data_IF_669591364498
#
_entry.id   IF_669591364498
#
_cell.length_a   1.000
_cell.length_b   1.000
_cell.length_c   1.000
_cell.angle_alpha   90.00
_cell.angle_beta   90.00
_cell.angle_gamma   90.00
#
_symmetry.space_group_name_H-M   'P 1'
#
loop_
_entity.id
_entity.type
_entity.pdbx_description
1 polymer ?
#
# COMPACT_ATOMS: atom_id res chain seq x y z
N UNK A 1 -1.05 7.61 -0.12
CA UNK A 1 0.05 7.09 0.07
C UNK A 1 -0.63 6.15 1.12
N UNK A 2 0.88 4.77 0.75
CA UNK A 2 -0.07 3.59 1.15
C UNK A 2 -0.07 3.76 3.15
N UNK A 3 -0.90 2.66 3.32
CA UNK A 3 -1.32 2.46 4.83
C UNK A 3 0.16 2.17 5.07
N UNK A 4 0.98 1.00 4.83
CA UNK A 4 2.19 1.01 5.37
C UNK A 4 2.97 2.05 5.80
N UNK A 5 3.10 2.67 4.91
CA UNK A 5 4.01 4.41 5.09
C UNK A 5 3.82 4.94 6.84
N UNK A 6 2.07 5.14 6.65
CA UNK A 6 1.61 6.07 7.63
C UNK A 6 1.78 4.89 9.40
N UNK A 7 1.49 3.54 8.99
CA UNK A 7 1.70 2.68 10.13
C UNK A 7 3.18 2.56 10.36
N UNK A 8 4.08 2.56 9.55
CA UNK A 8 5.48 2.53 9.60
C UNK A 8 6.61 3.50 9.86
N UNK A 9 5.44 4.75 10.10
CA UNK A 9 6.24 5.77 10.15
C UNK A 9 6.00 5.98 12.38
N UNK A 10 6.35 5.32 12.52
CA UNK A 10 6.34 5.16 13.86
C UNK A 10 7.80 6.33 14.23
N UNK A 11 7.45 7.64 14.59
CA UNK A 11 7.81 8.55 15.47
C UNK A 11 8.47 8.52 16.96
N UNK A 12 9.93 8.15 16.40
CA UNK A 12 10.11 7.42 17.69
C UNK A 12 10.42 8.54 18.70
N UNK A 13 10.75 9.55 18.23
CA UNK A 13 10.58 11.34 19.04
C UNK A 13 10.46 12.36 17.96
N UNK A 14 9.58 13.50 18.48
CA UNK A 14 9.33 14.90 18.04
C UNK A 14 9.79 15.98 18.78
N UNK A 15 10.47 16.69 17.99
CA UNK A 15 10.88 17.93 19.19
C UNK A 15 10.05 18.66 19.47
N UNK A 16 9.50 18.91 20.74
CA UNK A 16 8.87 20.02 21.57
C UNK A 16 8.17 21.07 20.38
N UNK A 17 7.12 21.28 20.45
CA UNK A 17 6.58 22.63 20.09
C UNK A 17 6.86 23.65 21.01
N UNK A 18 7.48 24.51 19.98
CA UNK A 18 8.03 25.68 20.63
C UNK A 18 8.54 26.87 19.21
N UNK A 19 8.94 27.80 19.54
CA UNK A 19 9.77 28.61 18.59
C UNK A 19 11.17 28.94 18.89
N UNK A 20 11.49 27.82 19.62
CA UNK A 20 12.94 27.75 19.95
C UNK A 20 13.57 26.33 19.60
N UNK A 21 12.70 25.54 19.14
CA UNK A 21 12.74 23.97 18.58
C UNK A 21 12.33 23.95 17.14
N UNK A 22 13.45 23.67 16.41
CA UNK A 22 13.17 23.47 14.71
C UNK A 22 12.50 21.98 14.94
N UNK A 23 10.92 22.20 13.93
CA UNK A 23 10.61 20.80 13.79
C UNK A 23 11.39 19.85 13.39
N UNK A 24 11.28 19.02 13.84
CA UNK A 24 12.83 17.59 14.04
C UNK A 24 11.72 16.19 14.15
N UNK A 25 11.64 15.03 13.43
CA UNK A 25 11.50 13.78 13.95
C UNK A 25 12.35 12.49 13.92
N UNK A 26 12.72 12.22 14.42
CA UNK A 26 13.52 10.88 14.71
C UNK A 26 12.34 9.68 14.59
N UNK A 27 12.58 9.15 13.30
CA UNK A 27 11.89 8.40 12.65
C UNK A 27 12.83 7.13 12.39
N UNK A 28 12.19 5.71 12.74
CA UNK A 28 13.05 4.74 12.36
C UNK A 28 12.57 4.28 11.14
N UNK A 29 13.86 4.13 10.20
CA UNK A 29 13.64 3.96 8.31
C UNK A 29 13.80 2.77 8.35
N UNK A 30 14.72 2.38 8.94
CA UNK A 30 15.14 0.69 8.05
C UNK A 30 14.03 -0.49 9.19
N UNK A 31 13.31 -1.10 8.40
CA UNK A 31 12.62 -2.02 8.93
C UNK A 31 13.26 -3.61 8.31
N UNK A 32 13.25 -4.69 8.80
CA UNK A 32 13.04 -6.38 8.03
C UNK A 32 11.88 -6.21 7.89
N UNK A 33 11.82 -6.31 6.25
CA UNK A 33 10.52 -7.04 6.10
C UNK A 33 10.15 -8.64 5.71
N UNK A 34 9.46 -9.29 6.13
CA UNK A 34 9.15 -10.76 5.83
C UNK A 34 7.64 -10.70 4.97
N UNK A 35 7.26 -12.02 5.63
CA UNK A 35 5.96 -12.10 4.81
C UNK A 35 4.77 -11.32 5.53
N UNK A 36 5.36 -11.34 7.17
CA UNK A 36 4.59 -10.59 8.16
C UNK A 36 3.84 -8.68 7.76
N UNK A 37 2.80 -8.40 8.15
CA UNK A 37 2.62 -7.24 7.82
C UNK A 37 2.83 -6.27 8.67
N UNK A 38 2.94 -4.92 8.46
CA UNK A 38 3.31 -4.21 9.42
C UNK A 38 2.38 -3.81 11.05
N UNK A 39 0.98 -4.54 10.44
CA UNK A 39 0.34 -4.33 11.58
C UNK A 39 -0.24 -5.73 11.97
N UNK A 40 0.99 -6.59 12.12
CA UNK A 40 0.75 -8.05 13.00
C UNK A 40 1.79 -8.14 13.97
N UNK A 41 2.14 -8.87 14.50
CA UNK A 41 2.59 -9.01 16.01
C UNK A 41 4.00 -9.65 15.54
N UNK A 42 3.80 -10.24 14.41
CA UNK A 42 5.18 -11.07 14.02
C UNK A 42 6.14 -10.19 13.61
N UNK A 43 5.66 -8.71 12.71
CA UNK A 43 6.82 -8.27 12.32
C UNK A 43 7.00 -7.27 13.14
N UNK A 44 6.71 -6.82 14.17
CA UNK A 44 6.87 -6.01 15.32
C UNK A 44 8.13 -6.89 15.93
N UNK A 45 7.81 -8.27 16.25
CA UNK A 45 8.52 -9.05 17.00
C UNK A 45 10.37 -9.37 16.30
N UNK A 46 10.00 -9.33 14.77
CA UNK A 46 11.82 -9.37 13.96
C UNK A 46 12.20 -7.89 14.22
N UNK A 47 11.49 -6.56 14.62
CA UNK A 47 11.89 -5.85 14.43
C UNK A 47 12.15 -4.83 15.85
N UNK A 48 12.07 -5.81 17.10
CA UNK A 48 11.83 -5.27 18.13
C UNK A 48 13.20 -4.43 18.39
N UNK A 49 13.28 -3.40 19.15
CA UNK A 49 15.18 -3.07 19.48
C UNK A 49 15.87 -3.93 20.54
N UNK A 50 16.87 -4.09 19.99
CA UNK A 50 18.15 -5.47 20.20
C UNK A 50 18.04 -6.48 19.44
N UNK A 51 16.89 -6.47 18.82
CA UNK A 51 17.20 -8.06 17.20
C UNK A 51 18.04 -7.35 16.42
N UNK A 52 19.05 -8.44 16.49
CA UNK A 52 19.62 -8.14 14.88
C UNK A 52 19.00 -8.55 13.88
N UNK A 53 19.27 -7.45 12.92
CA UNK A 53 18.77 -7.95 11.64
C UNK A 53 19.50 -7.09 10.51
N UNK A 54 19.89 -8.17 9.83
CA UNK A 54 20.34 -8.15 7.91
C UNK A 54 20.26 -7.15 7.57
N UNK A 55 20.87 -5.96 6.69
CA UNK A 55 20.12 -5.34 5.91
C UNK A 55 19.96 -6.02 4.63
N UNK A 56 18.74 -6.14 4.07
CA UNK A 56 18.85 -6.95 2.90
C UNK A 56 18.87 -6.03 1.68
N UNK A 57 19.79 -5.64 0.31
CA UNK A 57 19.70 -5.51 -0.24
C UNK A 57 18.56 -5.94 -1.81
N UNK A 58 18.06 -4.84 -1.92
CA UNK A 58 16.33 -4.58 -2.64
C UNK A 58 17.40 -4.14 -3.91
N UNK A 59 17.26 -4.46 -5.17
CA UNK A 59 16.77 -4.00 -6.71
C UNK A 59 15.86 -2.91 -6.79
N UNK A 60 16.56 -2.13 -7.18
CA UNK A 60 14.88 -0.60 -7.48
C UNK A 60 14.79 -1.28 -8.62
N UNK A 61 13.20 -1.18 -8.73
CA UNK A 61 12.46 -1.97 -10.09
C UNK A 61 11.41 -1.04 -10.33
N UNK A 62 10.65 -0.86 -11.58
CA UNK A 62 9.55 -0.29 -11.87
C UNK A 62 8.54 -1.50 -11.36
N UNK A 63 7.58 -1.09 -10.25
CA UNK A 63 6.50 -2.41 -10.64
C UNK A 63 5.97 -2.32 -11.95
N UNK A 64 5.71 -4.17 -11.91
CA UNK A 64 4.24 -4.41 -12.99
C UNK A 64 3.35 -5.61 -12.53
N UNK A 65 3.33 -6.08 -11.74
CA UNK A 65 2.71 -7.15 -11.61
C UNK A 65 1.79 -6.61 -10.16
N UNK A 66 0.59 -7.12 -10.08
CA UNK A 66 -0.49 -6.60 -9.37
C UNK A 66 -1.16 -7.56 -8.57
N UNK A 67 -1.96 -7.88 -7.15
CA UNK A 67 -2.77 -8.65 -7.00
C UNK A 67 -3.93 -9.16 -7.66
N UNK A 68 -4.18 -10.22 -7.82
CA UNK A 68 -4.81 -10.71 -9.06
C UNK A 68 -4.32 -11.31 -10.26
N UNK A 69 -3.16 -10.44 -10.92
CA UNK A 69 -2.40 -11.24 -12.08
C UNK A 69 -2.96 -12.43 -12.10
N UNK A 70 -2.60 -12.71 -13.47
CA UNK A 70 -2.23 -14.40 -13.48
C UNK A 70 -0.70 -14.62 -14.23
N UNK A 71 0.38 -15.53 -13.16
CA UNK A 71 1.46 -15.56 -13.55
C UNK A 71 1.99 -16.51 -13.42
N UNK A 72 3.20 -16.93 -14.34
CA UNK A 72 3.83 -18.28 -14.32
C UNK A 72 5.10 -18.67 -13.61
N UNK A 73 5.30 -19.14 -12.83
CA UNK A 73 6.50 -19.56 -12.16
C UNK A 73 7.68 -20.08 -13.15
N UNK A 74 8.26 -19.22 -12.89
CA UNK A 74 9.58 -20.30 -13.90
C UNK A 74 10.52 -20.88 -13.51
N UNK A 75 10.91 -20.58 -11.81
CA UNK A 75 11.96 -21.67 -11.30
C UNK A 75 11.42 -22.42 -10.22
N UNK A 76 11.98 -23.56 -9.13
CA UNK A 76 11.37 -24.02 -8.48
C UNK A 76 10.70 -25.33 -8.18
N UNK A 77 10.31 -25.82 -7.40
CA UNK A 77 9.26 -26.94 -7.60
C UNK A 77 8.13 -26.96 -8.75
N UNK A 78 7.67 -25.87 -8.59
CA UNK A 78 6.50 -25.57 -9.52
C UNK A 78 6.51 -25.19 -10.19
N UNK A 79 7.77 -25.05 -10.96
CA UNK A 79 7.84 -24.31 -12.66
C UNK A 79 6.96 -24.99 -13.36
N UNK A 80 6.81 -24.15 -14.60
CA UNK A 80 6.08 -23.91 -15.58
C UNK A 80 4.35 -23.68 -15.18
N UNK A 81 3.99 -24.10 -14.08
CA UNK A 81 2.50 -23.83 -13.50
C UNK A 81 2.39 -22.66 -13.26
N UNK A 82 1.04 -22.08 -13.33
CA UNK A 82 0.52 -20.99 -13.60
C UNK A 82 -0.99 -21.16 -12.44
N UNK A 83 -0.71 -19.18 -12.07
CA UNK A 83 -1.41 -19.06 -10.87
C UNK A 83 -1.50 -17.45 -10.48
N UNK A 84 -2.06 -17.14 -9.47
CA UNK A 84 -3.07 -15.80 -9.48
C UNK A 84 -2.61 -15.41 -8.37
N UNK A 85 -1.71 -14.02 -8.31
CA UNK A 85 -1.22 -13.67 -7.33
C UNK A 85 -1.74 -13.16 -6.40
N UNK A 86 -1.98 -13.28 -5.08
CA UNK A 86 -2.72 -13.25 -4.25
C UNK A 86 -2.01 -12.11 -3.41
N UNK A 87 -0.94 -11.87 -2.71
CA UNK A 87 0.19 -11.71 -2.12
C UNK A 87 1.37 -10.96 -2.56
N UNK A 88 1.72 -9.46 -2.03
CA UNK A 88 2.66 -9.20 -2.66
C UNK A 88 3.35 -8.18 -1.38
N UNK A 89 4.89 -7.95 -1.65
CA UNK A 89 5.52 -6.80 -0.60
C UNK A 89 7.07 -6.12 -1.37
N UNK A 90 6.34 -5.16 -1.90
CA UNK A 90 7.27 -4.19 -2.54
C UNK A 90 8.21 -4.30 -1.88
N UNK A 91 8.56 -4.10 -0.48
CA UNK A 91 9.59 -3.21 0.04
C UNK A 91 11.07 -4.72 -0.28
N UNK A 92 10.83 -5.61 -0.71
CA UNK A 92 11.42 -7.20 -0.88
C UNK A 92 11.41 -7.85 -2.64
N UNK A 93 10.14 -6.62 -3.45
CA UNK A 93 10.17 -7.79 -4.48
C UNK A 93 9.48 -8.87 -4.95
N UNK A 94 8.90 -9.15 -3.31
CA UNK A 94 8.67 -10.70 -3.40
C UNK A 94 6.38 -10.62 -3.54
N UNK A 95 6.52 -11.73 -4.48
CA UNK A 95 5.02 -11.89 -4.98
C UNK A 95 4.68 -13.49 -3.92
N UNK A 96 3.36 -13.25 -3.69
CA UNK A 96 3.17 -15.31 -3.27
C UNK A 96 2.20 -15.32 -4.50
N UNK A 97 2.31 -16.16 -4.86
CA UNK A 97 0.94 -17.23 -5.80
C UNK A 97 0.47 -17.94 -5.01
N UNK A 98 -0.88 -17.75 -5.15
CA UNK A 98 -1.97 -18.73 -4.88
C UNK A 98 -1.62 -20.47 -4.71
N UNK A 99 -1.58 -20.97 -3.77
CA UNK A 99 -1.34 -22.26 -3.81
C UNK A 99 -0.24 -23.57 -4.36
N UNK A 100 1.00 -22.11 -4.87
CA UNK A 100 1.85 -22.56 -5.06
C UNK A 100 3.32 -22.39 -4.72
N UNK A 101 4.34 -22.96 -4.97
CA UNK A 101 5.84 -23.18 -3.97
C UNK A 101 5.32 -22.85 -2.58
N UNK A 102 5.02 -23.59 -2.19
CA UNK A 102 4.04 -23.65 -0.82
C UNK A 102 4.87 -24.57 0.09
N UNK A 103 5.23 -24.15 1.43
CA UNK A 103 5.75 -25.25 2.39
C UNK A 103 4.82 -26.01 3.74
N UNK A 104 5.29 -26.92 4.14
CA UNK A 104 4.04 -27.42 5.17
C UNK A 104 4.45 -26.75 6.47
N UNK A 105 3.87 -26.06 7.05
CA UNK A 105 3.88 -25.56 8.47
C UNK A 105 3.18 -26.22 9.39
N UNK A 106 3.62 -26.88 10.39
CA UNK A 106 3.57 -27.27 11.31
C UNK A 106 3.13 -26.51 12.72
N UNK A 107 1.67 -26.47 12.94
CA UNK A 107 1.23 -25.38 13.99
C UNK A 107 0.61 -26.71 15.23
N UNK A 108 1.09 -26.17 16.60
CA UNK A 108 0.35 -26.49 17.66
C UNK A 108 -0.40 -25.70 18.21
N UNK A 109 -1.48 -26.19 18.06
CA UNK A 109 -2.55 -25.34 19.42
C UNK A 109 -3.49 -26.57 20.10
N UNK A 110 -3.40 -26.45 21.27
CA UNK A 110 -4.65 -26.75 22.34
C UNK A 110 -4.52 -28.51 22.28
N UNK A 111 -2.87 -29.44 22.40
CA UNK A 111 -2.67 -30.25 22.26
C UNK A 111 -3.32 -31.22 20.60
N UNK A 112 -3.43 -30.17 19.71
CA UNK A 112 -3.43 -30.94 18.35
C UNK A 112 -2.77 -30.46 17.18
N UNK A 113 -1.99 -31.34 16.67
CA UNK A 113 -1.28 -30.75 15.77
C UNK A 113 -1.71 -30.53 14.27
N UNK A 114 -1.78 -29.43 13.88
CA UNK A 114 -2.09 -29.55 12.51
C UNK A 114 -1.62 -28.85 11.35
N UNK A 115 -1.49 -29.44 10.40
CA UNK A 115 -0.17 -29.05 9.35
C UNK A 115 -0.87 -28.60 8.26
N UNK A 116 -0.47 -27.05 7.86
CA UNK A 116 -1.00 -26.17 6.65
C UNK A 116 -0.04 -25.41 5.82
N UNK A 117 -0.54 -25.49 4.56
CA UNK A 117 0.48 -25.44 3.68
C UNK A 117 0.25 -23.75 3.36
N UNK A 118 1.60 -23.32 3.45
CA UNK A 118 1.68 -21.35 3.44
C UNK A 118 2.71 -21.01 2.26
N UNK A 119 2.06 -20.44 1.40
CA UNK A 119 2.77 -19.87 0.12
C UNK A 119 4.53 -19.62 0.36
N UNK A 120 4.75 -19.42 0.41
CA UNK A 120 6.49 -18.89 -0.22
C UNK A 120 6.58 -17.86 -1.26
N UNK A 121 7.21 -17.03 -0.74
CA UNK A 121 7.24 -15.63 -1.52
C UNK A 121 8.42 -15.81 -2.75
N UNK A 122 8.37 -15.54 -4.07
CA UNK A 122 9.03 -15.64 -5.28
C UNK A 122 9.52 -14.15 -5.08
N UNK A 123 10.57 -14.19 -5.92
CA UNK A 123 10.89 -12.78 -6.78
C UNK A 123 10.67 -12.15 -8.23
N UNK A 124 9.91 -11.12 -8.04
CA UNK A 124 9.07 -10.76 -9.17
C UNK A 124 10.33 -10.40 -10.45
N UNK A 125 11.39 -10.27 -10.24
CA UNK A 125 12.34 -10.42 -11.29
C UNK A 125 13.07 -11.26 -12.17
N UNK A 126 12.82 -12.09 -11.29
CA UNK A 126 13.54 -13.33 -12.43
C UNK A 126 13.06 -14.86 -11.50
N UNK A 127 11.81 -14.46 -10.56
CA UNK A 127 11.77 -16.20 -10.62
C UNK A 127 10.19 -16.21 -11.13
N UNK A 128 9.03 -14.74 -12.05
CA UNK A 128 7.84 -15.09 -12.08
C UNK A 128 7.53 -13.80 -13.37
N UNK A 129 7.02 -14.35 -14.47
CA UNK A 129 6.49 -13.81 -15.44
C UNK A 129 4.93 -13.69 -15.69
N UNK A 130 4.64 -12.49 -16.10
CA UNK A 130 2.68 -12.48 -16.05
C UNK A 130 2.73 -13.36 -17.68
N UNK A 131 1.62 -13.71 -17.27
CA UNK A 131 1.14 -14.47 -18.84
C UNK A 131 0.27 -14.13 -19.38
N UNK A 132 0.73 -14.01 -21.25
CA UNK A 132 0.07 -13.21 -21.87
C UNK A 132 -1.71 -13.58 -22.28
N UNK A 133 -2.80 -12.85 -22.04
CA UNK A 133 -4.21 -13.55 -22.25
C UNK A 133 -4.19 -14.28 -23.16
N UNK A 134 -3.46 -13.87 -24.16
CA UNK A 134 -3.56 -14.40 -26.14
C UNK A 134 -3.51 -15.74 -26.36
N UNK A 135 -2.07 -16.06 -25.70
CA UNK A 135 -1.65 -17.66 -25.80
C UNK A 135 -0.78 -17.81 -24.59
N UNK A 136 -1.67 -17.83 -23.45
CA UNK A 136 -1.29 -17.95 -22.47
C UNK A 136 0.37 -18.26 -21.80
N UNK A 137 1.45 -18.09 -22.18
CA UNK A 137 2.61 -18.39 -22.09
C UNK A 137 3.17 -17.32 -21.32
N UNK A 138 3.88 -17.30 -20.72
CA UNK A 138 4.84 -16.23 -20.17
C UNK A 138 5.42 -15.40 -20.69
N UNK A 139 5.53 -13.88 -20.49
CA UNK A 139 6.00 -12.76 -21.41
C UNK A 139 6.63 -11.67 -20.46
N UNK A 140 7.52 -11.00 -21.10
CA UNK A 140 8.08 -9.67 -20.36
C UNK A 140 6.82 -8.70 -21.15
N UNK A 141 6.86 -7.34 -19.72
CA UNK A 141 5.93 -6.60 -19.87
C UNK A 141 6.73 -5.01 -19.80
N UNK A 142 6.09 -4.33 -20.40
CA UNK A 142 6.98 -2.89 -20.45
C UNK A 142 5.04 -1.80 -20.30
N UNK A 143 5.77 -0.85 -20.08
CA UNK A 143 4.74 0.17 -19.55
C UNK A 143 5.14 1.49 -21.18
N UNK A 144 3.69 1.70 -21.73
CA UNK A 144 3.08 2.20 -22.71
C UNK A 144 2.54 3.12 -22.37
N UNK A 145 2.17 3.98 -22.97
CA UNK A 145 1.01 4.78 -22.92
C UNK A 145 -0.04 4.58 -24.17
N UNK A 146 -1.32 4.52 -23.98
CA UNK A 146 -2.57 4.72 -25.33
C UNK A 146 -2.18 6.01 -25.68
N UNK A 147 -3.36 6.10 -26.69
CA UNK A 147 -3.51 7.32 -27.50
C UNK A 147 -4.62 8.07 -26.41
N UNK A 148 -5.01 7.74 -25.55
CA UNK A 148 -5.85 8.49 -24.63
C UNK A 148 -5.56 8.91 -23.60
N UNK A 149 -4.05 8.90 -23.50
CA UNK A 149 -2.67 9.52 -22.20
C UNK A 149 -2.87 8.27 -21.02
N UNK A 150 -3.60 7.14 -21.18
CA UNK A 150 -3.59 6.01 -20.62
C UNK A 150 -2.47 5.16 -20.29
N UNK A 151 -1.72 4.93 -19.26
CA UNK A 151 -0.61 3.97 -18.62
C UNK A 151 -0.71 2.73 -18.47
N UNK A 152 -0.68 2.05 -19.52
CA UNK A 152 -0.95 0.38 -19.23
C UNK A 152 0.42 -0.58 -19.83
N UNK A 153 -0.06 -1.47 -19.29
CA UNK A 153 1.00 -2.68 -19.59
C UNK A 153 0.87 -3.63 -21.33
N UNK A 154 2.03 -3.58 -21.50
CA UNK A 154 2.15 -4.08 -22.81
C UNK A 154 3.04 -5.38 -22.82
N UNK A 155 2.56 -6.48 -23.47
CA UNK A 155 3.31 -7.83 -23.57
C UNK A 155 4.28 -7.82 -25.06
N UNK A 156 5.61 -7.60 -24.25
CA UNK A 156 6.65 -7.43 -25.65
C UNK A 156 6.57 -8.84 -26.57
N UNK A 157 5.87 -9.59 -26.55
CA UNK A 157 5.53 -10.75 -27.35
C UNK A 157 4.31 -10.34 -28.64
N UNK A 158 3.24 -10.02 -27.70
CA UNK A 158 2.30 -10.16 -28.48
C UNK A 158 1.78 -8.56 -28.94
N UNK A 159 2.39 -7.93 -28.14
CA UNK A 159 2.07 -6.45 -28.23
C UNK A 159 0.42 -6.01 -27.87
N UNK A 160 -0.14 -7.43 -27.05
CA UNK A 160 -1.54 -6.50 -26.48
C UNK A 160 -1.38 -5.71 -24.96
N UNK A 161 -2.21 -5.87 -24.45
CA UNK A 161 -2.21 -4.67 -22.96
C UNK A 161 -2.95 -5.99 -22.27
N UNK A 162 -2.14 -6.01 -21.13
CA UNK A 162 -2.77 -6.66 -20.08
C UNK A 162 -3.32 -5.73 -18.77
N UNK A 163 -4.63 -5.66 -19.13
CA UNK A 163 -5.21 -5.04 -18.12
C UNK A 163 -4.90 -5.24 -16.55
N UNK A 164 -5.19 -4.29 -16.13
CA UNK A 164 -4.68 -4.19 -14.07
C UNK A 164 -5.92 -4.92 -13.75
N UNK A 165 -6.03 -5.86 -13.10
CA UNK A 165 -6.81 -6.67 -12.37
C UNK A 165 -7.76 -6.05 -11.18
N UNK A 166 -9.20 -6.63 -11.23
CA UNK A 166 -10.04 -5.47 -10.15
C UNK A 166 -9.80 -5.68 -8.90
N UNK A 167 -9.03 -6.50 -8.42
CA UNK A 167 -8.74 -7.47 -7.22
C UNK A 167 -7.06 -6.41 -7.14
N UNK A 168 -6.44 -5.46 -7.79
CA UNK A 168 -5.76 -4.74 -7.47
C UNK A 168 -6.06 -3.49 -6.70
N UNK A 169 -7.22 -2.78 -7.44
CA UNK A 169 -8.10 -1.64 -6.67
C UNK A 169 -9.00 -2.10 -6.00
N UNK A 170 -8.86 -3.09 -4.82
CA UNK A 170 -9.48 -3.45 -3.53
C UNK A 170 -8.60 -2.67 -2.58
N UNK A 171 -9.27 -2.33 -1.87
CA UNK A 171 -8.51 -1.63 0.04
C UNK A 171 -7.87 -2.88 0.17
N UNK A 172 -7.26 -2.71 0.82
CA UNK A 172 -6.11 -3.11 2.06
C UNK A 172 -7.38 -4.45 3.16
N UNK A 173 -8.35 -3.52 3.26
CA UNK A 173 -9.49 -4.79 3.59
C UNK A 173 -10.40 -5.77 2.91
N UNK A 174 -9.85 -5.89 1.85
CA UNK A 174 -10.65 -6.60 0.41
C UNK A 174 -11.57 -5.83 0.33
N UNK A 175 -12.07 -4.50 0.30
CA UNK A 175 -13.58 -4.01 -0.31
C UNK A 175 -12.81 -3.25 -1.54
N UNK A 176 -13.85 -4.04 -2.19
CA UNK A 176 -13.88 -3.38 -3.88
C UNK A 176 -14.70 -1.96 -3.60
N UNK A 177 -14.76 -1.33 -4.63
CA UNK A 177 -16.07 -0.27 -4.28
C UNK A 177 -17.10 -0.45 -5.12
N UNK A 178 -17.27 -1.58 -5.49
CA UNK A 178 -18.53 -2.10 -5.89
C UNK A 178 -19.21 -2.90 -5.12
N UNK A 179 -18.28 -3.21 -3.91
CA UNK A 179 -19.03 -3.61 -3.21
C UNK A 179 -19.37 -3.31 -1.43
N UNK A 180 -19.05 -2.10 -1.77
CA UNK A 180 -18.94 -1.23 -0.70
C UNK A 180 -20.37 -0.51 -0.37
N UNK A 181 -20.72 -1.37 0.99
CA UNK A 181 -22.32 -0.41 1.50
C UNK A 181 -22.45 0.78 2.58
N UNK A 182 -23.20 1.14 2.15
CA UNK A 182 -22.99 2.64 2.66
C UNK A 182 -23.04 2.52 4.23
N UNK A 183 -23.17 3.13 5.30
CA UNK A 183 -22.62 2.90 6.91
C UNK A 183 -23.50 4.17 6.82
N UNK A 184 -23.79 4.18 8.18
CA UNK A 184 -25.01 5.37 8.84
C UNK A 184 -23.97 6.29 9.17
N UNK A 185 -22.91 6.14 9.32
CA UNK A 185 -22.36 7.47 9.29
C UNK A 185 -21.24 7.96 8.21
N UNK A 186 -21.62 7.25 7.34
CA UNK A 186 -21.01 7.72 5.82
C UNK A 186 -21.79 8.87 5.28
N UNK A 187 -20.73 10.00 4.74
CA UNK A 187 -21.09 11.01 3.75
C UNK A 187 -22.16 10.38 2.49
N UNK A 188 -23.46 10.62 2.23
CA UNK A 188 -23.67 10.55 0.84
C UNK A 188 -22.84 11.15 -0.45
N UNK A 189 -22.66 10.58 -1.80
CA UNK A 189 -22.18 11.28 -2.47
C UNK A 189 -22.86 12.47 -3.09
N UNK A 190 -23.98 12.45 -3.06
CA UNK A 190 -24.68 13.15 -3.51
C UNK A 190 -24.54 14.89 -2.46
N UNK A 191 -24.40 14.26 -1.30
CA UNK A 191 -24.01 16.28 -0.58
C UNK A 191 -22.58 16.00 -0.38
N UNK A 192 -21.56 15.10 -0.79
CA UNK A 192 -20.33 15.50 -1.05
C UNK A 192 -20.35 16.31 -2.49
N UNK A 193 -20.79 16.30 -3.16
CA UNK A 193 -20.72 16.93 -4.86
C UNK A 193 -21.36 18.62 -4.91
N UNK A 194 -21.79 18.56 -3.25
CA UNK A 194 -22.29 20.15 -3.49
C UNK A 194 -21.11 21.53 -2.97
N UNK A 195 -20.94 21.73 -4.40
CA UNK A 195 -19.85 22.60 -3.92
C UNK A 195 -20.59 23.76 -3.38
N UNK A 196 -19.75 23.95 -1.59
CA UNK A 196 -20.70 24.72 -0.90
C UNK A 196 -19.43 25.94 -0.38
N UNK A 197 -18.22 25.92 -1.13
CA UNK A 197 -17.38 26.89 -0.60
C UNK A 197 -17.81 28.25 -1.72
N UNK A 198 -17.52 28.95 -1.35
CA UNK A 198 -17.78 30.42 -2.30
C UNK A 198 -16.39 31.14 -2.02
N UNK A 199 -15.55 31.75 -2.50
CA UNK A 199 -14.23 32.21 -2.60
C UNK A 199 -15.16 33.58 -1.77
N UNK A 200 -14.47 34.10 -0.69
CA UNK A 200 -14.58 35.54 -0.43
C UNK A 200 -13.20 36.48 0.22
N UNK A 201 -13.09 37.61 0.15
CA UNK A 201 -11.85 38.18 0.77
C UNK A 201 -12.14 38.08 2.47
N UNK A 202 -12.17 37.13 3.44
CA UNK A 202 -11.87 37.00 4.51
C UNK A 202 -11.17 35.77 4.92
N UNK A 203 -11.02 35.70 6.35
CA UNK A 203 -10.53 34.35 6.92
C UNK A 203 -11.83 34.12 7.00
N UNK A 204 -11.35 32.00 7.41
CA UNK A 204 -12.12 31.28 7.82
C UNK A 204 -12.67 31.66 9.17
N UNK A 205 -12.27 32.24 10.08
CA UNK A 205 -12.51 32.76 11.37
C UNK A 205 -13.43 33.80 11.28
N UNK A 206 -13.00 34.94 10.41
CA UNK A 206 -13.88 36.17 10.33
C UNK A 206 -15.19 35.34 9.61
N UNK A 207 -15.25 35.21 8.85
CA UNK A 207 -16.81 34.28 8.16
C UNK A 207 -17.27 33.71 9.24
N UNK A 208 -16.98 32.71 10.17
CA UNK A 208 -17.81 32.14 10.93
C UNK A 208 -17.90 33.16 11.59
N UNK A 209 -17.16 34.26 12.77
CA UNK A 209 -17.88 35.11 13.11
C UNK A 209 -19.04 36.16 12.65
N UNK A 210 -18.94 36.46 11.39
CA UNK A 210 -20.24 37.39 10.44
C UNK A 210 -21.28 36.14 10.83
N UNK A 211 -21.13 35.08 10.09
CA UNK A 211 -22.23 33.86 10.30
C UNK A 211 -22.54 33.52 12.04
N UNK A 212 -22.53 33.38 12.64
CA UNK A 212 -22.69 33.35 14.15
C UNK A 212 -23.30 35.05 14.69
N UNK A 213 -22.66 35.54 14.38
CA UNK A 213 -22.79 37.50 15.05
C UNK A 213 -22.03 37.51 15.65
N UNK A 214 -20.93 36.63 16.24
CA UNK A 214 -20.08 37.12 17.40
C UNK A 214 -19.47 38.42 16.64
N UNK A 215 -19.56 39.24 17.88
CA UNK A 215 -18.77 40.67 17.56
C UNK A 215 -17.86 40.66 18.43
N UNK A 216 -16.43 41.06 18.21
CA UNK A 216 -15.12 41.24 18.99
C UNK A 216 -14.62 42.64 19.06
N UNK A 217 -15.10 43.35 19.84
CA UNK A 217 -14.71 44.70 20.15
C UNK A 217 -13.37 45.00 20.69
N UNK A 218 -12.50 43.92 21.04
CA UNK A 218 -11.28 44.04 21.59
C UNK A 218 -10.40 44.43 20.72
N UNK A 219 -9.33 45.39 20.79
CA UNK A 219 -8.13 45.21 19.71
C UNK A 219 -7.23 44.56 19.91
N UNK A 220 -6.33 43.63 19.82
CA UNK A 220 -5.26 42.77 19.98
C UNK A 220 -4.42 43.74 19.86
N UNK A 221 -3.46 43.78 21.14
CA UNK A 221 -2.72 44.50 21.60
C UNK A 221 -1.57 44.05 20.75
N UNK A 222 -0.67 45.12 20.24
CA UNK A 222 0.56 45.37 19.34
C UNK A 222 1.94 44.29 20.28
N UNK A 223 2.07 43.35 19.64
CA UNK A 223 3.32 42.33 19.90
C UNK A 223 4.26 42.16 18.67
N UNK A 224 5.51 42.27 19.36
CA UNK A 224 6.93 42.34 18.99
C UNK A 224 7.31 40.44 18.68
N UNK A 225 7.64 39.87 17.23
CA UNK A 225 8.14 39.03 16.74
C UNK A 225 9.47 38.91 16.53
N UNK A 226 10.28 37.95 17.16
CA UNK A 226 11.97 38.16 16.95
C UNK A 226 12.10 36.80 16.83
#
# INVERSE_FOLDING_TARGET
>A
ESYVKRVLAQVEWRTPKGPQYRPAVIQRKKYYYGLARPWQTEFWSENMAGVPSRHVYVEPIVWTVFRGDRVEILVGKDKGKQGIVNYIVKERNWVCVEGLNCEHRTMKSAGTVQVMKTEMPLLVTTQVALVDPTDNKPTKVEWRYTEDGERVRVSVRSGRIIPIPLMAEETYDYKSRSAYAEQPKDTKAKELEKITFVPKLMTFEQEIMEELGIKEDRVPAKTYWY
#
